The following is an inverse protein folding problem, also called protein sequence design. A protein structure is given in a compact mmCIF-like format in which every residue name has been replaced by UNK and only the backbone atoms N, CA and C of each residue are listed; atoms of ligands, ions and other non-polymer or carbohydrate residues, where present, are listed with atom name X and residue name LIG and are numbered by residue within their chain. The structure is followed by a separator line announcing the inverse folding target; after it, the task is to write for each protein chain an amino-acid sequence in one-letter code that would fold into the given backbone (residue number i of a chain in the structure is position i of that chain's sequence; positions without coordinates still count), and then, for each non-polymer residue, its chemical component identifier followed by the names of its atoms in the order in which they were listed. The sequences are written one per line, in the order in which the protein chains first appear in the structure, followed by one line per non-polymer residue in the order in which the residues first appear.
data_IF_621828024212
#
_entry.id   IF_621828024212
#
_cell.length_a   1.000
_cell.length_b   1.000
_cell.length_c   1.000
_cell.angle_alpha   90.00
_cell.angle_beta   90.00
_cell.angle_gamma   90.00
#
_symmetry.space_group_name_H-M   'P 1'
#
loop_
_entity.id
_entity.type
_entity.pdbx_description
1 polymer ?
#
# COMPACT_ATOMS: atom_id res chain seq x y z
N UNK A 1 2.21 -6.33 17.47
CA UNK A 1 0.96 -6.14 17.50
C UNK A 1 0.95 -5.95 15.85
N UNK A 2 1.48 -4.60 15.27
CA UNK A 2 1.15 -4.49 13.58
C UNK A 2 1.55 -5.75 12.77
N UNK A 3 2.45 -6.66 13.20
CA UNK A 3 2.71 -8.22 12.08
C UNK A 3 1.51 -8.90 13.06
N UNK A 4 1.12 -9.13 13.71
CA UNK A 4 -0.63 -9.90 13.92
C UNK A 4 -1.67 -9.40 13.20
N UNK A 5 -1.78 -8.34 13.28
CA UNK A 5 -2.81 -7.31 12.39
C UNK A 5 -2.89 -7.80 11.14
N UNK A 6 -1.27 -7.72 10.36
CA UNK A 6 -1.24 -8.31 8.75
C UNK A 6 -1.53 -9.52 8.82
N UNK A 7 -1.32 -10.73 9.44
CA UNK A 7 -1.58 -11.80 9.55
C UNK A 7 -3.41 -12.23 9.62
N UNK A 8 -3.74 -12.02 10.57
CA UNK A 8 -5.52 -11.66 10.46
C UNK A 8 -5.84 -11.04 9.21
N UNK A 9 -5.30 -10.18 8.72
CA UNK A 9 -5.81 -9.85 7.37
C UNK A 9 -5.37 -10.49 6.19
N UNK A 10 -4.19 -11.04 5.57
CA UNK A 10 -4.53 -11.88 4.62
C UNK A 10 -4.81 -13.24 5.25
N UNK A 11 -5.40 -13.67 6.77
CA UNK A 11 -6.07 -14.79 6.76
C UNK A 11 -7.93 -14.42 6.39
N UNK A 12 -7.69 -13.15 6.77
CA UNK A 12 -9.10 -12.99 6.64
C UNK A 12 -9.61 -12.90 5.03
N UNK A 13 -8.61 -12.20 4.28
CA UNK A 13 -9.29 -12.15 2.89
C UNK A 13 -9.04 -13.27 2.16
N UNK A 14 -8.25 -14.47 2.92
CA UNK A 14 -8.67 -15.64 2.11
C UNK A 14 -9.50 -16.72 2.64
N UNK A 15 -9.87 -16.36 3.85
CA UNK A 15 -11.17 -16.97 4.41
C UNK A 15 -12.17 -16.52 3.72
N UNK A 16 -12.51 -15.46 3.70
CA UNK A 16 -13.55 -14.38 2.70
C UNK A 16 -14.04 -15.14 1.50
N UNK A 17 -12.33 -15.49 0.55
CA UNK A 17 -12.39 -16.20 -0.41
C UNK A 17 -13.09 -17.42 -0.58
N UNK A 18 -12.60 -18.32 0.27
CA UNK A 18 -12.93 -19.80 0.30
C UNK A 18 -14.07 -19.70 0.67
N UNK A 19 -14.62 -19.12 1.51
CA UNK A 19 -16.69 -19.18 1.79
C UNK A 19 -17.24 -18.05 0.68
N UNK A 20 -17.62 -18.84 -0.34
CA UNK A 20 -18.35 -18.44 -1.22
C UNK A 20 -19.57 -17.96 -0.66
N UNK A 21 -20.52 -17.55 0.49
CA UNK A 21 -21.21 -16.50 0.92
C UNK A 21 -20.78 -15.54 1.27
N UNK A 22 -19.69 -14.73 1.69
CA UNK A 22 -18.63 -14.10 2.15
C UNK A 22 -18.59 -13.25 0.85
N UNK A 23 -18.06 -13.62 -0.68
CA UNK A 23 -17.62 -13.20 -1.35
C UNK A 23 -18.35 -11.75 -1.61
N UNK A 24 -19.59 -11.50 -1.22
CA UNK A 24 -20.11 -10.13 -0.68
C UNK A 24 -19.18 -9.11 -0.69
N UNK A 25 -18.48 -8.92 0.54
CA UNK A 25 -17.46 -8.15 1.25
C UNK A 25 -16.11 -8.19 0.07
N UNK A 26 -16.14 -8.65 -0.85
CA UNK A 26 -14.74 -8.66 -1.77
C UNK A 26 -15.03 -8.21 -2.75
N UNK A 27 -16.35 -7.36 -2.84
CA UNK A 27 -17.06 -7.52 -4.24
C UNK A 27 -17.43 -5.50 -3.77
N UNK A 28 -16.85 -5.07 -4.90
CA UNK A 28 -17.33 -3.47 -4.77
C UNK A 28 -17.04 -2.48 -6.09
N UNK A 29 -18.41 -1.37 -5.92
CA UNK A 29 -18.16 -1.21 -7.42
C UNK A 29 -18.77 -1.79 -8.57
N UNK A 30 -18.27 -2.45 -9.87
CA UNK A 30 -18.85 -2.88 -10.96
C UNK A 30 -18.82 -4.45 -10.42
N UNK A 31 -18.02 -4.88 -9.69
CA UNK A 31 -18.16 -6.62 -9.35
C UNK A 31 -19.90 -6.80 -8.78
N UNK A 32 -20.13 -5.64 -7.72
CA UNK A 32 -21.39 -5.86 -7.04
C UNK A 32 -22.43 -5.71 -7.98
N UNK A 33 -22.39 -5.06 -9.14
CA UNK A 33 -23.77 -5.59 -9.87
C UNK A 33 -24.08 -6.47 -10.13
N UNK A 34 -23.18 -7.51 -11.00
CA UNK A 34 -23.62 -8.71 -11.49
C UNK A 34 -23.83 -10.17 -10.77
N UNK A 35 -23.62 -9.44 -8.83
CA UNK A 35 -23.48 -10.64 -8.01
C UNK A 35 -25.27 -9.94 -7.55
N UNK A 36 -25.64 -9.02 -7.22
CA UNK A 36 -27.43 -9.23 -6.58
C UNK A 36 -28.09 -9.40 -7.67
N UNK A 37 -27.90 -9.22 -9.17
CA UNK A 37 -28.90 -10.36 -9.74
C UNK A 37 -28.63 -11.73 -9.75
N UNK A 38 -27.56 -12.55 -9.37
CA UNK A 38 -27.46 -14.00 -9.25
C UNK A 38 -27.83 -14.45 -8.21
N UNK A 39 -28.01 -13.25 -7.31
CA UNK A 39 -28.32 -14.19 -6.28
C UNK A 39 -29.96 -13.79 -5.14
N UNK A 40 -30.63 -13.26 -6.05
CA UNK A 40 -32.47 -12.71 -6.44
C UNK A 40 -32.60 -13.70 -6.34
N UNK A 41 -32.32 -14.75 -6.93
CA UNK A 41 -33.12 -16.15 -7.29
C UNK A 41 -32.99 -17.66 -6.34
N UNK A 42 -32.06 -17.68 -5.39
CA UNK A 42 -31.67 -18.98 -4.98
C UNK A 42 -31.15 -18.18 -3.41
N UNK A 43 -31.87 -18.89 -1.79
CA UNK A 43 -31.83 -18.54 -1.00
C UNK A 43 -31.89 -17.73 0.06
N UNK A 44 -33.77 -17.16 0.90
CA UNK A 44 -34.01 -16.66 1.49
C UNK A 44 -33.62 -17.21 3.21
N UNK A 45 -32.79 -18.65 3.31
CA UNK A 45 -33.16 -18.64 4.12
C UNK A 45 -32.16 -19.41 5.29
N UNK A 46 -30.65 -18.32 4.79
CA UNK A 46 -29.55 -18.16 6.17
C UNK A 46 -28.61 -16.89 5.94
N UNK A 47 -29.39 -16.59 7.17
CA UNK A 47 -28.68 -15.40 8.11
C UNK A 47 -28.65 -13.78 7.79
N UNK A 48 -30.06 -13.82 8.38
CA UNK A 48 -30.22 -11.96 8.59
C UNK A 48 -28.82 -11.64 9.71
N UNK A 49 -28.37 -11.70 10.24
CA UNK A 49 -27.33 -10.95 10.67
C UNK A 49 -26.02 -10.67 10.08
N UNK A 50 -25.58 -11.41 8.77
CA UNK A 50 -24.04 -11.63 7.86
C UNK A 50 -25.29 -10.48 6.76
N UNK A 51 -26.47 -10.63 6.34
CA UNK A 51 -26.85 -9.43 5.51
C UNK A 51 -26.93 -8.16 6.24
N UNK A 52 -26.96 -8.00 7.25
CA UNK A 52 -26.66 -6.93 7.99
C UNK A 52 -25.14 -5.93 7.67
N UNK A 53 -24.79 -6.80 8.15
CA UNK A 53 -23.05 -5.94 7.72
C UNK A 53 -22.77 -5.91 6.08
N UNK A 54 -23.41 -6.62 5.86
CA UNK A 54 -22.94 -6.92 3.90
C UNK A 54 -23.54 -5.31 3.26
N UNK A 55 -24.44 -4.98 4.22
CA UNK A 55 -24.90 -3.62 3.91
C UNK A 55 -24.39 -2.10 4.14
N UNK A 56 -23.70 -2.16 5.17
CA UNK A 56 -22.85 -1.82 5.34
C UNK A 56 -21.74 -0.99 5.03
N UNK A 57 -22.01 -0.06 3.87
CA UNK A 57 -21.33 0.46 2.92
C UNK A 57 -20.71 2.31 2.80
N UNK A 58 -19.77 2.24 2.36
CA UNK A 58 -19.33 3.63 2.86
C UNK A 58 -19.26 4.31 1.10
N UNK A 59 -19.34 5.28 0.41
CA UNK A 59 -19.22 6.07 -0.71
C UNK A 59 -17.41 5.50 -1.06
N UNK A 60 -17.32 5.20 -2.37
CA UNK A 60 -16.05 4.75 -2.90
C UNK A 60 -15.32 6.26 -2.94
N UNK A 61 -15.33 7.09 -2.76
CA UNK A 61 -14.54 8.62 -2.94
C UNK A 61 -14.24 8.72 -1.55
N UNK A 62 -14.46 7.69 -0.77
CA UNK A 62 -13.90 7.88 0.70
C UNK A 62 -12.41 7.29 1.07
N UNK A 63 -12.04 6.94 -0.31
CA UNK A 63 -10.76 6.43 -0.57
C UNK A 63 -9.45 7.30 -0.76
N UNK A 64 -10.29 8.86 -0.44
CA UNK A 64 -9.13 10.07 -0.31
C UNK A 64 -8.53 9.65 0.74
N UNK A 65 -9.43 9.29 1.76
CA UNK A 65 -9.51 9.80 3.15
C UNK A 65 -7.97 8.87 3.62
N UNK A 66 -7.50 7.89 2.87
CA UNK A 66 -6.62 6.76 3.10
C UNK A 66 -5.15 7.46 2.37
N UNK A 67 -5.21 7.83 1.58
CA UNK A 67 -4.06 8.98 1.48
C UNK A 67 -3.89 10.73 1.99
N UNK A 68 -5.09 11.02 2.58
CA UNK A 68 -4.80 11.86 3.53
C UNK A 68 -3.90 11.42 4.62
N UNK A 69 -4.53 10.76 5.28
CA UNK A 69 -4.01 10.26 6.43
C UNK A 69 -2.27 9.44 6.43
N UNK A 70 -2.29 9.01 5.11
CA UNK A 70 -1.11 8.57 4.68
C UNK A 70 0.27 10.24 4.80
N UNK A 71 -0.11 10.52 4.24
CA UNK A 71 0.60 12.11 3.52
C UNK A 71 0.69 13.11 4.53
N UNK A 72 -0.51 13.05 5.86
CA UNK A 72 -0.11 13.94 6.78
C UNK A 72 0.74 12.83 7.56
N UNK A 73 0.46 12.05 7.90
CA UNK A 73 1.34 10.60 8.76
C UNK A 73 2.79 10.69 8.67
N UNK A 74 3.34 10.15 7.02
CA UNK A 74 4.45 10.41 6.59
C UNK A 74 5.26 11.99 6.41
N UNK A 75 4.15 12.87 6.07
CA UNK A 75 4.88 14.11 6.55
C UNK A 75 5.48 14.61 8.15
N UNK A 76 4.75 14.30 9.11
CA UNK A 76 4.37 14.05 10.50
C UNK A 76 5.95 13.31 11.21
N UNK A 77 6.35 12.27 10.50
CA UNK A 77 7.19 11.40 10.50
C UNK A 77 8.53 12.05 10.22
N UNK A 78 8.33 12.84 8.87
CA UNK A 78 9.61 13.25 8.41
C UNK A 78 10.28 14.60 8.94
N UNK A 79 9.40 15.21 9.62
CA UNK A 79 9.66 16.49 10.01
C UNK A 79 10.80 15.73 11.66
N UNK A 80 9.50 14.66 12.62
CA UNK A 80 10.33 14.14 13.60
C UNK A 80 11.79 13.31 12.90
N UNK A 81 11.80 12.89 12.15
CA UNK A 81 13.28 12.18 11.80
C UNK A 81 14.52 13.67 11.33
N UNK A 82 13.87 14.65 10.46
CA UNK A 82 14.76 15.83 10.26
C UNK A 82 15.27 16.54 11.82
N UNK A 83 14.22 16.67 12.74
CA UNK A 83 14.29 17.41 14.23
C UNK A 83 15.22 16.43 14.81
N UNK A 84 15.00 15.18 14.79
CA UNK A 84 15.90 14.65 15.69
C UNK A 84 17.52 14.50 14.92
N UNK A 85 18.13 15.18 15.62
CA UNK A 85 19.59 15.52 15.19
C UNK A 85 20.85 14.33 14.51
N UNK A 86 21.82 14.48 13.73
CA UNK A 86 22.36 14.67 12.64
C UNK A 86 23.87 13.98 13.22
N UNK A 87 23.78 12.94 14.63
CA UNK A 87 24.84 12.13 15.06
C UNK A 87 25.23 10.78 14.62
N UNK A 88 23.92 10.22 13.44
CA UNK A 88 24.08 9.09 13.08
C UNK A 88 25.34 9.08 12.21
N UNK A 89 26.76 8.96 12.04
CA UNK A 89 27.43 8.61 11.09
C UNK A 89 28.32 7.16 11.54
N UNK A 90 27.49 6.33 12.45
CA UNK A 90 28.13 5.01 12.47
C UNK A 90 27.80 4.23 10.99
N UNK A 91 28.96 3.83 10.72
CA UNK A 91 28.69 3.11 8.96
C UNK A 91 27.55 2.00 8.56
N UNK A 92 27.57 1.57 9.23
CA UNK A 92 26.75 0.39 9.69
C UNK A 92 25.45 0.51 9.98
N UNK A 93 25.09 1.91 10.90
CA UNK A 93 23.67 1.99 10.69
C UNK A 93 22.97 3.48 10.15
N UNK A 94 24.22 3.80 9.71
CA UNK A 94 24.14 5.09 8.89
C UNK A 94 23.59 4.73 7.17
N UNK A 95 23.75 3.38 7.26
CA UNK A 95 23.18 2.60 5.79
C UNK A 95 22.02 2.16 5.97
N UNK A 96 21.47 1.87 7.18
CA UNK A 96 20.18 1.46 7.36
C UNK A 96 19.23 2.77 7.52
N UNK A 97 19.28 3.96 8.19
CA UNK A 97 19.13 5.01 8.22
C UNK A 97 18.63 5.86 6.85
N UNK A 98 19.39 6.08 5.99
CA UNK A 98 19.59 6.23 4.41
C UNK A 98 18.63 5.50 3.85
N UNK A 99 18.26 4.27 3.91
CA UNK A 99 17.44 3.45 2.93
C UNK A 99 15.75 3.79 3.94
N UNK A 100 15.91 3.51 5.06
CA UNK A 100 14.94 4.41 5.88
C UNK A 100 14.61 5.55 5.64
N UNK A 101 15.46 6.52 5.34
CA UNK A 101 15.08 8.07 4.36
C UNK A 101 14.67 7.99 3.34
N UNK A 102 15.36 7.45 2.41
CA UNK A 102 14.71 7.13 1.15
C UNK A 102 13.42 6.58 1.03
N UNK A 103 13.06 5.31 1.86
CA UNK A 103 11.55 4.97 1.88
C UNK A 103 10.77 5.84 2.14
N UNK A 104 11.30 6.83 3.55
CA UNK A 104 10.23 7.45 3.59
C UNK A 104 9.76 8.65 2.46
N UNK A 105 11.02 8.98 1.83
CA UNK A 105 10.55 10.56 0.65
C UNK A 105 9.75 9.75 -0.47
N UNK A 106 10.03 8.25 -0.57
CA UNK A 106 9.45 7.74 -1.73
C UNK A 106 8.38 7.47 -1.27
N UNK A 107 7.73 6.84 0.22
CA UNK A 107 6.21 6.83 0.57
C UNK A 107 5.67 8.35 0.75
N UNK A 108 6.03 9.36 1.09
CA UNK A 108 5.57 10.74 0.65
C UNK A 108 5.31 10.74 -0.96
N UNK A 109 5.99 10.69 -1.85
CA UNK A 109 5.75 10.95 -2.92
C UNK A 109 4.62 10.36 -3.44
N UNK A 110 4.57 8.93 -2.75
CA UNK A 110 3.66 8.12 -2.83
C UNK A 110 2.39 8.19 -2.71
N UNK A 111 2.48 8.65 -1.87
CA UNK A 111 0.95 8.97 -0.92
C UNK A 111 0.60 10.10 -1.05
N UNK A 112 1.32 11.41 -1.81
CA UNK A 112 0.97 12.26 -2.00
C UNK A 112 -0.01 12.81 -3.72
N UNK A 113 1.22 11.94 -4.13
CA UNK A 113 0.83 11.80 -5.75
C UNK A 113 -0.62 10.68 -5.82
N UNK A 114 -0.88 9.69 -5.18
CA UNK A 114 -2.70 8.97 -5.10
C UNK A 114 -3.24 9.78 -4.40
N UNK A 115 -2.85 10.58 -3.23
CA UNK A 115 -3.73 12.21 -3.21
C UNK A 115 -4.14 12.75 -3.94
N UNK A 116 -3.42 13.58 -5.12
CA UNK A 116 -3.67 14.49 -6.34
C UNK A 116 -4.78 13.72 -7.15
N UNK A 117 -4.36 12.11 -7.30
CA UNK A 117 -4.73 11.35 -8.29
C UNK A 117 -6.39 11.12 -7.97
N UNK A 118 -6.28 11.28 -6.98
CA UNK A 118 -8.08 11.05 -6.27
C UNK A 118 -9.11 11.96 -6.49
N UNK A 119 -8.25 13.17 -6.11
CA UNK A 119 -8.79 14.87 -6.52
C UNK A 119 -8.97 14.94 -7.71
N UNK A 120 -7.79 14.62 -8.87
CA UNK A 120 -7.54 15.23 -9.93
C UNK A 120 -7.93 14.56 -11.34
N UNK A 121 -7.74 13.43 -10.87
CA UNK A 121 -7.81 12.06 -12.03
C UNK A 121 -9.28 11.13 -11.97
N UNK A 122 -9.07 10.46 -10.86
CA UNK A 122 -10.17 9.48 -10.47
C UNK A 122 -11.56 9.97 -10.00
N UNK A 123 -12.34 9.31 -11.82
CA UNK A 123 -13.87 9.88 -11.85
C UNK A 123 -14.21 9.08 -10.86
N UNK A 124 -14.41 9.53 -9.80
CA UNK A 124 -15.96 8.55 -8.99
C UNK A 124 -17.22 8.42 -9.50
N UNK A 125 -17.86 7.66 -9.38
CA UNK A 125 -19.65 7.65 -9.77
C UNK A 125 -19.95 7.69 -8.35
N UNK A 126 -20.95 8.61 -8.44
CA UNK A 126 -21.67 9.20 -6.88
C UNK A 126 -22.61 7.54 -6.52
N UNK A 127 -23.29 7.09 -7.10
CA UNK A 127 -23.51 5.53 -6.77
C UNK A 127 -22.42 4.37 -6.41
N UNK A 128 -21.38 4.40 -6.70
CA UNK A 128 -20.46 3.43 -6.40
C UNK A 128 -20.39 3.35 -4.79
N UNK A 129 -20.65 2.17 -4.11
CA UNK A 129 -20.17 2.06 -2.98
C UNK A 129 -19.06 0.98 -2.33
N UNK A 130 -18.57 0.60 -1.40
CA UNK A 130 -17.90 -0.12 -1.00
C UNK A 130 -18.03 -0.56 0.45
N UNK A 131 -17.84 -1.82 0.93
CA UNK A 131 -17.49 -2.32 1.85
C UNK A 131 -17.01 -1.16 3.50
N UNK A 132 -17.81 -1.26 4.33
CA UNK A 132 -16.94 -0.79 5.92
C UNK A 132 -16.13 -1.44 6.13
N UNK A 133 -15.87 -3.01 6.08
CA UNK A 133 -14.81 -3.83 6.26
C UNK A 133 -13.14 -3.14 5.22
N UNK A 134 -13.56 -3.07 3.74
CA UNK A 134 -12.70 -2.99 3.32
C UNK A 134 -11.78 -1.60 3.57
N UNK A 135 -13.14 -0.28 4.25
CA UNK A 135 -12.84 0.52 4.41
C UNK A 135 -11.64 1.15 5.63
N UNK A 136 -12.07 -0.02 6.66
CA UNK A 136 -11.50 0.14 7.49
C UNK A 136 -10.21 -1.03 7.56
N UNK A 137 -9.85 -1.91 6.69
CA UNK A 137 -8.48 -2.50 6.53
C UNK A 137 -8.01 -1.41 5.70
N UNK A 138 -8.04 -0.76 4.98
CA UNK A 138 -7.35 0.20 4.33
C UNK A 138 -6.85 1.62 5.14
N UNK A 139 -7.64 2.24 5.99
CA UNK A 139 -7.15 2.78 7.29
C UNK A 139 -6.42 1.83 7.77
N UNK A 140 -6.04 1.06 8.07
CA UNK A 140 -5.56 -0.12 8.77
C UNK A 140 -3.96 -0.03 8.30
N UNK A 141 -4.05 -0.20 7.12
CA UNK A 141 -2.97 -0.82 6.13
C UNK A 141 -2.12 0.88 6.18
N UNK A 142 -2.73 2.27 5.91
CA UNK A 142 -1.90 3.31 5.89
C UNK A 142 -1.38 3.49 7.39
N UNK A 143 -2.15 3.62 8.32
CA UNK A 143 -1.37 3.85 9.56
C UNK A 143 -0.28 2.97 9.98
N UNK A 144 -0.31 1.51 9.65
CA UNK A 144 0.53 0.83 9.81
C UNK A 144 1.73 0.75 9.06
N UNK A 145 1.84 1.26 7.92
CA UNK A 145 2.83 1.35 7.08
C UNK A 145 3.53 2.38 8.06
N UNK A 146 2.65 3.99 8.00
CA UNK A 146 3.37 5.08 8.97
C UNK A 146 4.02 4.53 10.32
N UNK A 147 3.40 3.67 11.18
CA UNK A 147 3.63 3.37 12.27
C UNK A 147 5.01 2.54 12.44
N UNK A 148 4.99 1.46 11.58
CA UNK A 148 6.53 1.03 11.19
C UNK A 148 7.74 1.96 10.60
N UNK A 149 7.46 2.60 10.14
CA UNK A 149 8.25 3.35 9.43
C UNK A 149 9.24 4.68 11.05
N UNK A 150 8.43 5.04 11.22
CA UNK A 150 8.51 5.45 12.80
C UNK A 150 9.30 4.86 13.87
N UNK A 151 8.97 3.89 13.88
CA UNK A 151 9.16 2.89 15.07
C UNK A 151 10.80 2.10 14.29
N UNK A 152 10.96 2.12 13.34
CA UNK A 152 12.10 1.55 12.08
C UNK A 152 12.99 2.66 12.43
N UNK A 153 12.88 4.13 12.51
CA UNK A 153 13.52 5.31 12.66
C UNK A 153 14.12 5.25 14.14
N UNK A 154 13.14 5.00 14.78
CA UNK A 154 13.28 5.06 16.79
C UNK A 154 14.04 4.42 16.97
N UNK A 155 14.32 3.25 16.43
CA UNK A 155 15.04 1.92 17.36
C UNK A 155 16.39 2.38 16.22
N UNK A 156 16.67 2.47 15.28
CA UNK A 156 17.63 2.77 14.47
C UNK A 156 18.21 3.85 15.33
N UNK A 157 17.53 4.81 15.75
CA UNK A 157 18.24 5.96 16.22
C UNK A 157 18.92 5.82 17.89
N UNK A 158 17.73 4.85 18.55
CA UNK A 158 18.68 4.53 19.92
C UNK A 158 19.54 3.68 20.15
N UNK A 159 20.18 3.00 18.66
CA UNK A 159 20.90 1.78 18.64
C UNK A 159 22.11 2.66 18.21
N UNK A 160 22.09 3.93 17.84
CA UNK A 160 22.77 4.89 17.10
C UNK A 160 23.84 5.47 18.16
N UNK A 161 22.53 6.04 19.14
CA UNK A 161 23.18 6.73 20.54
C UNK A 161 24.09 5.86 21.72
N UNK A 162 23.03 4.41 21.51
CA UNK A 162 24.11 3.83 22.45
C UNK A 162 25.28 3.25 21.86
N UNK A 163 25.31 3.33 20.92
CA UNK A 163 26.58 2.81 20.33
C UNK A 163 27.93 3.53 20.05
N UNK A 164 27.68 5.63 20.16
CA UNK A 164 28.06 6.47 20.53
C UNK A 164 29.00 6.51 21.86
N UNK A 165 27.88 6.55 22.94
CA UNK A 165 28.34 6.40 24.30
C UNK A 165 29.27 5.61 24.77
N UNK A 166 29.42 4.17 23.33
CA UNK A 166 29.63 3.41 24.93
C UNK A 166 31.34 3.60 23.43
N UNK A 167 31.62 3.93 22.96
CA UNK A 167 32.79 4.31 22.40
C UNK A 167 33.62 5.80 22.44
N UNK A 168 33.20 6.40 23.71
CA UNK A 168 33.99 7.73 24.59
C UNK A 168 35.50 7.30 24.98
N UNK A 169 35.87 5.62 24.84
CA UNK A 169 36.96 5.77 25.47
C UNK A 169 38.16 5.85 23.92
N UNK A 170 38.77 7.00 23.94
CA UNK A 170 39.61 7.45 23.51
C UNK A 170 40.65 6.77 22.67
N UNK A 171 40.72 5.79 22.04
CA UNK A 171 41.89 4.92 21.47
C UNK A 171 41.01 3.96 20.14
N UNK A 172 39.79 4.94 19.17
CA UNK A 172 39.88 3.91 17.79
C UNK A 172 39.63 4.55 16.93
N UNK A 173 40.67 4.66 16.04
CA UNK A 173 40.46 5.08 14.47
C UNK A 173 39.26 4.70 13.75
N UNK A 174 37.68 5.24 14.08
CA UNK A 174 36.44 4.94 13.24
C UNK A 174 36.84 5.92 12.25
N UNK A 175 36.95 4.84 11.25
CA UNK A 175 37.18 5.73 9.94
C UNK A 175 35.68 5.67 9.63
N UNK A 176 35.97 7.14 10.02
CA UNK A 176 33.98 8.21 9.26
C UNK A 176 34.16 7.96 7.87
N UNK A 177 33.83 6.59 7.13
CA UNK A 177 33.61 7.21 5.80
C UNK A 177 32.43 7.66 5.85
N UNK A 178 32.40 8.61 4.59
CA UNK A 178 31.33 9.71 5.13
C UNK A 178 30.42 9.26 3.54
N UNK A 179 29.36 8.28 4.55
CA UNK A 179 28.41 7.50 4.23
C UNK A 179 27.46 8.23 3.59
N UNK A 180 27.51 9.67 2.85
CA UNK A 180 26.71 10.09 2.42
C UNK A 180 26.16 9.90 1.20
N UNK A 181 26.99 9.03 0.04
CA UNK A 181 26.96 8.37 -0.92
C UNK A 181 25.56 6.92 -0.92
N UNK A 182 24.85 7.25 -1.74
CA UNK A 182 23.79 6.18 -1.71
C UNK A 182 24.31 5.16 -2.43
N UNK A 183 24.65 3.75 -2.08
CA UNK A 183 24.99 3.13 -2.47
C UNK A 183 24.46 2.36 -3.99
N UNK A 184 25.05 2.21 -4.81
CA UNK A 184 24.54 2.12 -6.62
C UNK A 184 23.11 1.02 -6.05
N UNK A 185 23.10 0.20 -5.65
CA UNK A 185 21.68 -0.98 -5.06
C UNK A 185 20.51 -0.07 -4.70
N UNK A 186 20.78 0.66 -3.92
CA UNK A 186 19.83 1.55 -2.96
C UNK A 186 19.33 2.43 -4.31
N UNK A 187 20.58 3.45 -4.61
CA UNK A 187 19.85 4.30 -6.26
C UNK A 187 19.31 3.44 -7.16
N UNK A 188 19.72 2.51 -7.60
CA UNK A 188 18.61 1.47 -8.71
C UNK A 188 17.51 1.17 -8.15
N UNK A 189 16.98 0.75 -6.85
CA UNK A 189 15.80 0.30 -6.18
C UNK A 189 15.16 1.81 -5.93
N UNK A 190 15.26 3.20 -6.30
CA UNK A 190 14.82 4.56 -5.73
C UNK A 190 14.31 4.71 -7.01
N UNK A 191 15.13 4.55 -8.41
CA UNK A 191 14.87 4.96 -9.33
C UNK A 191 13.91 3.90 -10.29
N UNK A 192 13.59 2.45 -9.97
CA UNK A 192 12.81 1.75 -10.38
C UNK A 192 11.59 1.77 -9.29
N UNK A 193 11.45 2.17 -8.20
CA UNK A 193 10.29 2.80 -7.55
C UNK A 193 9.50 3.69 -8.03
N UNK A 194 10.55 5.09 -8.51
CA UNK A 194 9.86 6.28 -8.84
C UNK A 194 9.45 5.81 -10.69
N UNK A 195 9.90 4.54 -11.04
CA UNK A 195 9.65 4.72 -12.65
C UNK A 195 8.06 3.79 -12.41
N UNK A 196 8.01 2.71 -11.77
CA UNK A 196 6.83 2.16 -11.32
C UNK A 196 5.42 2.96 -10.39
N UNK A 197 6.09 4.17 -10.08
CA UNK A 197 4.94 5.53 -9.81
C UNK A 197 4.37 5.92 -10.66
N UNK A 198 5.28 5.78 -11.92
CA UNK A 198 4.94 6.90 -12.92
C UNK A 198 4.20 5.73 -13.63
N UNK A 199 4.01 5.12 -13.99
CA UNK A 199 3.72 3.94 -14.86
C UNK A 199 2.42 3.84 -14.41
N UNK A 200 2.47 3.84 -12.90
CA UNK A 200 0.92 3.50 -12.33
C UNK A 200 0.21 4.49 -12.55
N UNK A 201 0.61 5.92 -12.55
CA UNK A 201 -0.10 7.64 -12.84
C UNK A 201 -0.67 7.16 -14.39
N UNK A 202 0.37 7.19 -14.95
CA UNK A 202 0.27 6.91 -16.60
C UNK A 202 -1.36 6.00 -16.82
N UNK A 203 -1.05 4.83 -16.20
CA UNK A 203 -2.04 3.84 -16.53
C UNK A 203 -3.50 4.18 -16.04
N UNK A 204 -3.68 5.12 -14.61
CA UNK A 204 -4.68 6.45 -14.24
C UNK A 204 -5.42 6.79 -14.93
N UNK A 205 -4.06 7.74 -15.44
CA UNK A 205 -4.70 8.70 -16.59
C UNK A 205 -5.83 8.49 -18.00
N UNK A 206 -4.69 6.85 -18.46
CA UNK A 206 -5.66 6.48 -19.60
C UNK A 206 -6.98 5.97 -18.57
N UNK A 207 -7.30 5.71 -18.28
CA UNK A 207 -8.50 4.64 -17.33
C UNK A 207 -9.31 5.94 -16.91
N UNK A 208 -8.78 7.12 -16.47
CA UNK A 208 -9.86 7.78 -16.97
C UNK A 208 -10.63 8.56 -17.90
N UNK A 209 -9.70 8.57 -18.98
CA UNK A 209 -9.82 8.75 -20.57
C UNK A 209 -10.79 7.80 -20.98
N UNK A 210 -10.74 6.39 -20.66
CA UNK A 210 -11.36 5.20 -21.19
C UNK A 210 -13.18 5.17 -21.19
N UNK A 211 -13.67 4.81 -21.83
CA UNK A 211 -15.04 4.95 -21.42
C UNK A 211 -15.51 3.82 -20.55
N UNK A 212 -16.42 4.21 -19.80
CA UNK A 212 -16.46 3.49 -18.18
C UNK A 212 -17.22 2.49 -18.66
N UNK A 213 -16.15 1.25 -17.78
CA UNK A 213 -16.26 -0.56 -18.04
C UNK A 213 -15.52 -1.11 -19.62
N UNK A 214 -15.21 -0.52 -20.17
CA UNK A 214 -14.58 -0.63 -21.82
C UNK A 214 -12.82 -1.41 -20.93
N UNK A 215 -11.98 -2.06 -21.94
CA UNK A 215 -11.40 -3.27 -21.64
C UNK A 215 -10.05 -2.12 -21.90
N UNK A 216 -9.10 -1.24 -21.78
CA UNK A 216 -8.34 -0.75 -21.45
C UNK A 216 -7.16 -1.74 -22.98
N UNK A 217 -6.97 -0.94 -23.48
CA UNK A 217 -5.90 -1.80 -24.71
C UNK A 217 -4.65 -1.04 -25.24
N UNK A 218 -4.46 0.04 -24.15
CA UNK A 218 -2.93 1.05 -24.41
C UNK A 218 -1.92 0.39 -23.45
N UNK A 219 -0.19 0.35 -23.93
CA UNK A 219 0.73 -0.20 -23.07
C UNK A 219 0.82 -1.14 -22.75
N UNK A 220 1.12 -1.46 -21.16
CA UNK A 220 1.00 -3.16 -20.24
C UNK A 220 -0.42 -3.49 -20.08
N UNK A 221 -1.90 -2.68 -20.47
CA UNK A 221 -3.09 -3.44 -20.60
C UNK A 221 -3.19 -4.44 -21.46
N UNK A 222 -2.11 -4.34 -22.85
CA UNK A 222 -2.18 -5.31 -24.05
C UNK A 222 -1.60 -6.73 -23.28
N UNK A 223 -1.03 -6.98 -22.12
CA UNK A 223 -0.87 -8.25 -21.70
C UNK A 223 -1.18 -8.34 -20.61
N UNK A 224 -1.51 -7.55 -19.67
CA UNK A 224 -2.08 -7.75 -18.14
C UNK A 224 -3.48 -6.83 -18.20
N UNK A 225 -4.78 -7.09 -17.54
CA UNK A 225 -5.83 -6.60 -17.67
C UNK A 225 -6.26 -5.53 -16.38
N UNK A 226 -5.37 -5.93 -15.27
CA UNK A 226 -5.36 -4.38 -14.36
C UNK A 226 -3.68 -3.99 -14.36
N UNK A 227 -3.02 -3.64 -15.24
CA UNK A 227 -1.32 -2.92 -15.35
C UNK A 227 -1.33 -2.12 -14.17
N UNK A 228 -2.18 -1.04 -13.71
CA UNK A 228 -2.05 -0.45 -12.35
C UNK A 228 -1.98 -0.89 -10.96
N UNK A 229 -2.95 -2.11 -10.71
CA UNK A 229 -2.38 -3.01 -9.69
C UNK A 229 -1.04 -3.54 -9.56
N UNK A 230 -0.86 -4.15 -10.85
CA UNK A 230 0.85 -4.92 -11.17
C UNK A 230 2.01 -3.76 -10.26
N UNK A 231 1.57 -2.57 -10.91
CA UNK A 231 2.61 -1.25 -10.82
C UNK A 231 2.72 -1.17 -8.97
N UNK A 232 1.18 -1.24 -8.49
CA UNK A 232 1.42 -0.93 -7.32
C UNK A 232 2.08 -2.13 -6.38
N UNK A 233 1.99 -3.65 -6.81
CA UNK A 233 3.05 -4.38 -6.02
C UNK A 233 4.33 -4.07 -6.50
N UNK A 234 5.24 -3.70 -7.57
CA UNK A 234 6.23 -3.71 -8.01
C UNK A 234 6.52 -2.61 -6.74
N UNK A 235 5.82 -1.43 -6.39
CA UNK A 235 6.07 -0.40 -5.68
C UNK A 235 6.55 -0.83 -4.40
N UNK A 236 5.69 -1.99 -4.08
CA UNK A 236 5.67 -2.19 -2.29
C UNK A 236 7.04 -3.55 -2.08
N UNK A 237 7.29 -4.39 -3.65
CA UNK A 237 7.93 -5.23 -3.51
C UNK A 237 9.20 -3.86 -3.39
N UNK A 238 9.90 -2.94 -4.18
CA UNK A 238 10.77 -2.33 -3.77
C UNK A 238 10.90 -1.25 -2.35
N UNK A 239 9.63 -1.05 -1.58
CA UNK A 239 10.11 -0.99 -0.47
C UNK A 239 10.52 -2.13 0.18
N UNK A 240 9.85 -2.93 0.27
CA UNK A 240 10.52 -4.41 1.14
C UNK A 240 11.93 -4.75 0.82
N UNK A 241 12.43 -4.20 -0.81
CA UNK A 241 13.76 -4.53 -0.90
C UNK A 241 14.75 -3.44 -0.60
N UNK A 242 14.16 -2.09 -0.14
CA UNK A 242 14.97 -1.03 0.42
C UNK A 242 14.99 -1.30 2.09
N UNK A 243 14.24 -1.66 2.82
CA UNK A 243 13.93 -1.78 3.96
C UNK A 243 13.35 -3.12 4.36
N UNK A 244 14.54 -4.78 3.75
CA UNK A 244 13.95 -5.97 4.45
C UNK A 244 13.35 -6.06 5.89
N UNK A 245 12.53 -5.69 5.96
CA UNK A 245 12.40 -6.49 7.73
C UNK A 245 10.27 -7.31 7.74
N UNK A 246 10.18 -8.01 8.44
CA UNK A 246 8.52 -8.89 8.43
C UNK A 246 7.57 -8.27 8.58
N UNK A 247 7.79 -6.90 8.75
CA UNK A 247 6.13 -5.60 8.57
C UNK A 247 6.14 -5.89 7.29
N UNK A 248 7.51 -5.14 6.89
CA UNK A 248 7.40 -5.20 4.95
C UNK A 248 6.80 -6.08 4.31
N UNK A 249 7.79 -7.32 4.96
CA UNK A 249 6.90 -8.39 3.72
C UNK A 249 5.91 -8.94 3.77
N UNK A 250 5.44 -8.83 5.26
CA UNK A 250 3.73 -8.92 4.96
C UNK A 250 2.75 -8.16 4.72
N UNK A 251 3.19 -6.12 4.37
CA UNK A 251 2.45 -5.43 3.92
C UNK A 251 2.74 -5.68 2.30
N UNK A 252 3.74 -6.39 1.73
CA UNK A 252 4.20 -6.75 0.17
C UNK A 252 3.21 -7.64 0.43
N UNK A 253 2.43 -8.88 0.99
CA UNK A 253 1.90 -9.90 0.83
C UNK A 253 0.86 -9.78 0.25
N UNK A 254 0.41 -9.05 1.51
CA UNK A 254 -1.04 -8.14 2.16
C UNK A 254 -1.45 -7.89 0.07
N UNK A 255 -0.57 -6.45 0.03
CA UNK A 255 -1.05 -6.32 -1.24
C UNK A 255 -0.96 -7.22 -2.15
N UNK A 256 -0.06 -7.79 -2.39
CA UNK A 256 -0.08 -8.72 -3.36
C UNK A 256 -1.55 -9.27 -3.39
N UNK A 257 -2.00 -10.16 -2.65
CA UNK A 257 -2.68 -11.12 -2.13
C UNK A 257 -4.22 -10.13 -2.30
N UNK A 258 -4.72 -8.80 -1.72
CA UNK A 258 -5.53 -8.29 -1.93
C UNK A 258 -5.96 -7.65 -3.40
N UNK A 259 -4.42 -7.21 -4.25
CA UNK A 259 -4.81 -6.84 -5.66
C UNK A 259 -5.05 -7.41 -6.64
N UNK A 260 -4.54 -9.03 -5.98
CA UNK A 260 -4.55 -10.33 -6.98
C UNK A 260 -5.99 -10.98 -6.67
N UNK A 261 -6.53 -10.76 -5.96
CA UNK A 261 -8.22 -11.18 -5.55
C UNK A 261 -8.91 -10.00 -6.48
N UNK A 262 -8.82 -8.90 -5.71
CA UNK A 262 -9.79 -7.86 -7.03
C UNK A 262 -9.34 -8.07 -8.26
N UNK A 263 -8.58 -8.46 -8.67
CA UNK A 263 -7.74 -8.52 -10.48
C UNK A 263 -8.44 -9.96 -10.78
N UNK A 264 -8.56 -10.86 -10.09
CA UNK A 264 -9.67 -12.39 -10.67
C UNK A 264 -10.80 -11.98 -10.78
N UNK A 265 -11.01 -11.18 -9.75
CA UNK A 265 -12.91 -10.50 -10.17
C UNK A 265 -13.34 -9.57 -10.92
N UNK A 266 -11.98 -8.62 -11.52
CA UNK A 266 -12.48 -7.65 -12.40
C UNK A 266 -12.11 -8.67 -13.76
N UNK A 267 -10.88 -9.85 -14.45
CA UNK A 267 -10.78 -10.77 -15.21
C UNK A 267 -12.83 -11.28 -15.23
N UNK A 268 -13.16 -12.08 -14.50
CA UNK A 268 -14.35 -12.48 -14.32
C UNK A 268 -15.55 -11.33 -14.66
N UNK A 269 -15.46 -10.19 -14.37
CA UNK A 269 -16.28 -8.95 -14.88
C UNK A 269 -16.26 -9.37 -16.13
N UNK A 270 -15.09 -9.00 -16.88
CA UNK A 270 -14.50 -8.83 -18.35
C UNK A 270 -15.22 -10.19 -19.48
N UNK A 271 -15.10 -11.27 -18.46
CA UNK A 271 -15.79 -12.48 -19.21
C UNK A 271 -17.04 -12.90 -19.30
N UNK A 272 -17.69 -12.19 -18.64
CA UNK A 272 -19.14 -12.14 -18.06
C UNK A 272 -19.60 -11.25 -19.52
N UNK A 273 -19.11 -10.21 -20.03
CA UNK A 273 -19.11 -9.50 -21.13
C UNK A 273 -18.94 -9.71 -22.16
N UNK A 274 -18.51 -10.67 -22.34
CA UNK A 274 -18.33 -10.91 -23.96
C UNK A 274 -19.69 -12.40 -24.12
#
# INVERSE_FOLDING_TARGET
LLQAGFAVEILAVFFVKLFKPLNGFLRYGKTLSGYSTTKSTKNKNSRFNLFYLLNITVPKYYFCHFYILASILSLSAYILVNCTDNSTKLSILGSIYNRLKAYLNLFIIHSIRRLVECFFVSKFNKHSKMNISHYLVGVYLYLSINLNMILSFSITSCFTHSAYDNNDDDNNNIIIINTNNINPPQLILILFNLFCQANQLLNHLHLSKTVKYNQPDTGLFKYILNAHYFNEILIYCSFYLLVPNLTNLLILVWTFTNLSISSCENYKFYLNQR
#
